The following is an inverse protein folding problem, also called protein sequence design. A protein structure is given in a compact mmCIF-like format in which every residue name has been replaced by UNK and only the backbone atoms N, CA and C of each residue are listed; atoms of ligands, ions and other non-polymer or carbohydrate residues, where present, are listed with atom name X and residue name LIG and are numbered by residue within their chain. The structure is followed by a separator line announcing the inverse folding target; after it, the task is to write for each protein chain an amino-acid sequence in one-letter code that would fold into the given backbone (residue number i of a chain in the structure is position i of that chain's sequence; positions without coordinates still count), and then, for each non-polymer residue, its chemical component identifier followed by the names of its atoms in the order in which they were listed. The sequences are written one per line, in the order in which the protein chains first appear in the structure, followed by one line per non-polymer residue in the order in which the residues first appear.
data_IF_763171313691
#
_entry.id   IF_763171313691
#
_cell.length_a   1.000
_cell.length_b   1.000
_cell.length_c   1.000
_cell.angle_alpha   90.00
_cell.angle_beta   90.00
_cell.angle_gamma   90.00
#
_symmetry.space_group_name_H-M   'P 1'
#
loop_
_entity.id
_entity.type
_entity.pdbx_description
1 polymer ?
#
# COMPACT_ATOMS: atom_id res chain seq x y z
N UNK A 1 -5.37 -0.59 8.80
CA UNK A 1 -5.74 -0.10 9.90
C UNK A 1 -6.89 -0.86 10.51
N UNK A 2 -7.97 -0.10 10.47
CA UNK A 2 -9.24 -0.97 11.26
C UNK A 2 -9.50 -2.42 11.45
N UNK A 3 -9.23 -3.05 9.94
CA UNK A 3 -9.75 -4.30 10.43
C UNK A 3 -8.65 -5.58 11.38
N UNK A 4 -7.19 -5.36 10.59
CA UNK A 4 -6.45 -5.94 11.59
C UNK A 4 -6.36 -5.98 12.76
N UNK A 5 -6.72 -4.67 13.29
CA UNK A 5 -6.40 -3.96 14.87
C UNK A 5 -8.27 -5.10 15.56
N UNK A 6 -9.20 -5.18 15.22
CA UNK A 6 -10.17 -5.60 15.26
C UNK A 6 -10.62 -7.20 15.27
N UNK A 7 -9.48 -7.26 14.19
CA UNK A 7 -9.01 -9.07 14.28
C UNK A 7 -8.21 -9.56 15.52
N UNK A 8 -7.55 -8.64 15.66
CA UNK A 8 -6.15 -8.78 16.67
C UNK A 8 -6.67 -8.58 18.38
N UNK A 9 -7.85 -7.55 18.53
CA UNK A 9 -9.22 -7.45 19.60
C UNK A 9 -9.17 -8.53 19.92
N UNK A 10 -10.12 -9.34 18.59
CA UNK A 10 -11.19 -10.63 18.76
C UNK A 10 -10.29 -11.67 19.50
N UNK A 11 -9.25 -12.13 18.69
CA UNK A 11 -8.26 -13.05 18.99
C UNK A 11 -7.70 -12.83 20.21
N UNK A 12 -6.99 -11.65 20.55
CA UNK A 12 -6.58 -11.67 21.73
C UNK A 12 -7.56 -11.62 23.05
N UNK A 13 -8.91 -11.68 22.85
CA UNK A 13 -9.68 -11.39 23.85
C UNK A 13 -10.73 -13.32 23.99
N UNK A 14 -10.61 -13.89 22.57
CA UNK A 14 -11.06 -15.26 23.08
C UNK A 14 -9.81 -16.67 23.80
N UNK A 15 -8.16 -16.26 23.17
CA UNK A 15 -7.77 -17.13 23.43
C UNK A 15 -7.18 -17.48 24.88
N UNK A 16 -7.09 -18.53 25.59
CA UNK A 16 -6.23 -19.03 26.69
C UNK A 16 -4.75 -19.01 26.26
N UNK A 17 -4.16 -17.24 26.11
CA UNK A 17 -2.52 -17.56 25.59
C UNK A 17 -1.64 -18.36 26.22
N UNK A 18 -2.08 -19.42 27.34
CA UNK A 18 -1.07 -20.22 27.61
C UNK A 18 -1.06 -21.64 26.70
N UNK A 19 -1.66 -21.67 25.61
CA UNK A 19 -2.18 -22.58 24.69
C UNK A 19 -2.22 -22.76 23.18
N UNK A 20 -1.18 -21.17 23.12
CA UNK A 20 -1.60 -21.06 21.64
C UNK A 20 -1.28 -22.36 20.56
N UNK A 21 -1.69 -22.80 19.47
CA UNK A 21 -1.35 -24.03 18.24
C UNK A 21 -0.52 -23.06 17.66
N UNK A 22 0.26 -23.73 16.56
CA UNK A 22 1.40 -23.35 15.42
C UNK A 22 0.39 -22.19 14.80
N UNK A 23 -1.06 -22.97 14.27
CA UNK A 23 -1.85 -22.42 13.02
C UNK A 23 -1.95 -20.58 13.93
N UNK A 24 -2.40 -20.52 15.10
CA UNK A 24 -3.01 -19.30 15.60
C UNK A 24 -1.73 -18.55 16.12
N UNK A 25 -0.46 -19.09 16.47
CA UNK A 25 0.89 -18.15 16.07
C UNK A 25 1.30 -17.53 14.91
N UNK A 26 0.89 -18.24 14.06
CA UNK A 26 0.76 -17.80 12.76
C UNK A 26 -0.13 -16.40 12.17
N UNK A 27 -1.44 -16.39 12.19
CA UNK A 27 -2.24 -15.71 12.28
C UNK A 27 -2.02 -14.89 13.21
N UNK A 28 -1.50 -14.38 14.37
CA UNK A 28 -1.11 -13.59 14.97
C UNK A 28 0.09 -12.72 14.15
N UNK A 29 1.19 -13.44 14.06
CA UNK A 29 2.13 -12.56 13.57
C UNK A 29 1.84 -12.32 12.01
N UNK A 30 0.96 -12.59 11.47
CA UNK A 30 0.67 -12.17 10.29
C UNK A 30 -0.23 -11.02 10.02
N UNK A 31 -1.06 -10.77 11.38
CA UNK A 31 -2.06 -9.37 11.66
C UNK A 31 -0.60 -8.60 12.58
N UNK A 32 0.43 -8.82 13.07
CA UNK A 32 0.89 -8.11 13.93
C UNK A 32 2.27 -7.40 12.31
N UNK A 33 2.59 -8.65 11.27
CA UNK A 33 3.13 -7.88 10.26
C UNK A 33 1.90 -6.78 9.49
N UNK A 34 0.81 -6.91 9.39
CA UNK A 34 0.00 -6.46 8.27
C UNK A 34 0.34 -5.13 9.24
N UNK A 35 -0.22 -5.29 10.52
CA UNK A 35 -0.71 -3.76 11.67
C UNK A 35 0.94 -3.14 11.06
N UNK A 36 2.19 -3.40 11.23
CA UNK A 36 3.93 -3.10 11.05
C UNK A 36 3.34 -2.22 9.53
N UNK A 37 3.27 -2.98 8.71
CA UNK A 37 2.97 -2.54 7.29
C UNK A 37 1.95 -1.62 6.54
N UNK A 38 0.74 -1.41 7.73
CA UNK A 38 0.35 -0.60 7.21
C UNK A 38 0.29 0.90 8.02
N UNK A 39 1.13 0.35 9.24
CA UNK A 39 1.45 1.84 9.98
C UNK A 39 2.78 2.54 9.38
N UNK A 40 3.79 1.76 8.85
CA UNK A 40 5.07 2.06 7.93
C UNK A 40 4.01 2.90 7.17
N UNK A 41 3.60 2.08 6.11
CA UNK A 41 2.55 2.96 4.47
C UNK A 41 1.90 4.17 5.28
N UNK A 42 1.22 4.16 5.97
CA UNK A 42 0.05 5.74 6.53
C UNK A 42 1.28 6.59 6.99
N UNK A 43 2.00 6.25 7.75
CA UNK A 43 3.01 7.39 8.48
C UNK A 43 4.25 7.64 7.83
N UNK A 44 4.99 6.96 6.80
CA UNK A 44 5.93 7.09 5.96
C UNK A 44 6.07 7.39 4.67
N UNK A 45 5.64 6.50 4.22
CA UNK A 45 5.39 6.12 2.51
C UNK A 45 4.26 7.16 1.89
N UNK A 46 3.08 7.24 2.61
CA UNK A 46 2.23 8.01 2.11
C UNK A 46 2.41 9.43 2.00
N UNK A 47 3.01 10.14 3.16
CA UNK A 47 3.38 11.24 3.52
C UNK A 47 4.32 12.24 2.27
N UNK A 48 5.43 10.68 1.97
CA UNK A 48 6.44 11.12 1.02
C UNK A 48 5.96 10.98 -0.39
N UNK A 49 5.14 9.83 -0.66
CA UNK A 49 4.54 9.64 -1.82
C UNK A 49 3.84 11.25 -2.51
N UNK A 50 3.05 11.45 -1.47
CA UNK A 50 2.04 12.44 -1.95
C UNK A 50 2.73 13.72 -1.87
N UNK A 51 3.91 13.69 -1.24
CA UNK A 51 5.16 15.41 -1.28
C UNK A 51 5.25 14.85 -2.85
N UNK A 52 6.21 13.77 -3.40
CA UNK A 52 6.45 13.77 -4.71
C UNK A 52 5.48 13.69 -5.81
N UNK A 53 4.38 13.23 -5.53
CA UNK A 53 2.93 13.53 -6.28
C UNK A 53 3.01 15.10 -6.76
N UNK A 54 2.63 15.72 -5.63
CA UNK A 54 2.46 17.16 -5.67
C UNK A 54 3.56 18.14 -6.19
N UNK A 55 5.01 17.77 -6.08
CA UNK A 55 6.13 18.13 -6.56
C UNK A 55 6.48 17.78 -8.31
N UNK A 56 5.70 16.62 -8.73
CA UNK A 56 5.54 16.32 -10.05
C UNK A 56 4.63 17.12 -10.82
N UNK A 57 3.29 16.90 -9.94
CA UNK A 57 1.58 17.68 -10.61
C UNK A 57 2.86 19.39 -10.72
N UNK A 58 2.95 19.98 -9.71
CA UNK A 58 3.80 21.56 -9.82
C UNK A 58 4.69 21.44 -11.60
N UNK A 59 5.87 20.73 -11.29
CA UNK A 59 6.02 20.50 -12.92
C UNK A 59 5.60 20.35 -13.76
N UNK A 60 5.01 19.23 -13.86
CA UNK A 60 3.82 19.24 -15.22
C UNK A 60 2.81 20.29 -15.61
N UNK A 61 2.46 21.10 -14.17
CA UNK A 61 1.79 22.39 -14.44
C UNK A 61 2.54 23.61 -14.93
N UNK A 62 3.55 23.64 -14.67
CA UNK A 62 3.90 24.80 -15.09
C UNK A 62 4.44 24.59 -16.40
N UNK A 63 4.49 23.39 -17.10
CA UNK A 63 5.07 22.88 -18.42
C UNK A 63 3.50 22.87 -19.39
N UNK A 64 2.72 22.85 -18.84
CA UNK A 64 0.71 23.08 -19.41
C UNK A 64 0.41 21.70 -18.95
N UNK A 65 0.70 20.72 -18.41
CA UNK A 65 0.64 19.37 -18.64
C UNK A 65 -0.46 19.24 -17.74
N UNK A 66 -1.04 18.09 -17.51
CA UNK A 66 -2.27 18.10 -16.07
C UNK A 66 -4.01 18.07 -16.05
N UNK A 67 -3.81 19.36 -16.95
CA UNK A 67 -5.61 19.74 -17.78
C UNK A 67 -6.00 18.35 -19.24
N UNK A 68 -5.36 17.34 -19.43
CA UNK A 68 -5.40 16.61 -20.31
C UNK A 68 -6.72 15.90 -20.54
N UNK A 69 -7.53 15.46 -21.62
CA UNK A 69 -8.63 14.89 -21.57
C UNK A 69 -7.80 13.51 -21.68
N UNK A 70 -8.44 12.43 -21.01
CA UNK A 70 -7.74 10.86 -21.21
C UNK A 70 -8.19 10.74 -22.33
N UNK A 71 -7.46 10.39 -23.05
CA UNK A 71 -7.69 9.82 -24.40
C UNK A 71 -7.81 10.51 -25.82
N UNK A 72 -7.46 12.16 -25.57
CA UNK A 72 -7.59 13.10 -26.42
C UNK A 72 -5.98 13.24 -27.30
N UNK A 73 -5.33 13.10 -26.62
CA UNK A 73 -4.04 12.92 -27.58
C UNK A 73 -3.51 11.63 -28.38
N UNK A 74 -3.29 12.56 -29.66
CA UNK A 74 -2.74 11.80 -30.65
C UNK A 74 -1.89 12.14 -30.84
N UNK A 75 -0.34 11.61 -30.62
CA UNK A 75 0.58 12.27 -30.73
C UNK A 75 1.62 11.84 -29.67
N UNK A 76 3.29 11.71 -29.55
CA UNK A 76 4.14 11.44 -28.85
C UNK A 76 3.43 11.46 -27.29
N UNK A 77 3.55 11.15 -26.17
CA UNK A 77 3.16 11.27 -24.88
C UNK A 77 4.37 12.50 -24.13
N UNK A 78 3.52 13.47 -24.03
CA UNK A 78 4.39 14.96 -23.26
C UNK A 78 4.60 14.71 -22.43
N UNK A 79 4.46 13.69 -21.23
CA UNK A 79 5.20 13.17 -19.98
C UNK A 79 6.25 13.05 -20.35
N UNK A 80 6.16 12.05 -21.26
CA UNK A 80 7.57 10.98 -21.80
C UNK A 80 8.37 11.88 -22.52
N UNK A 81 8.32 12.98 -23.14
CA UNK A 81 9.24 13.93 -23.94
C UNK A 81 9.90 14.77 -22.45
N UNK A 82 8.83 15.28 -21.66
CA UNK A 82 9.02 16.03 -20.51
C UNK A 82 10.33 14.83 -19.60
N UNK A 83 10.23 13.91 -19.38
CA UNK A 83 10.95 13.12 -18.97
C UNK A 83 12.47 12.54 -19.81
N UNK A 84 13.08 12.83 -21.12
CA UNK A 84 13.80 12.96 -21.59
C UNK A 84 14.73 14.04 -21.66
N UNK A 85 13.33 15.49 -21.70
CA UNK A 85 14.17 17.33 -21.62
C UNK A 85 14.82 17.43 -20.42
N UNK A 86 14.04 16.86 -19.22
CA UNK A 86 14.28 17.51 -17.79
C UNK A 86 14.84 16.03 -16.93
N UNK A 87 16.31 16.23 -16.21
CA UNK A 87 16.81 15.30 -15.75
C UNK A 87 16.16 15.44 -14.11
N UNK A 88 15.78 16.99 -13.80
CA UNK A 88 15.26 16.85 -11.98
C UNK A 88 13.96 15.80 -12.04
N UNK A 89 13.32 16.33 -13.15
CA UNK A 89 11.44 16.00 -13.28
C UNK A 89 11.80 14.00 -13.63
N UNK A 90 12.72 13.63 -14.47
CA UNK A 90 12.70 11.48 -14.21
C UNK A 90 13.43 11.31 -12.97
N UNK A 91 14.34 11.89 -11.99
CA UNK A 91 14.56 11.50 -10.92
C UNK A 91 13.31 11.86 -9.90
N UNK A 92 12.35 12.93 -10.21
CA UNK A 92 11.84 12.67 -8.97
C UNK A 92 10.43 11.62 -9.68
N UNK A 93 9.71 11.62 -10.60
CA UNK A 93 9.33 10.72 -11.16
C UNK A 93 9.69 9.10 -10.62
N UNK A 94 11.13 9.04 -10.70
CA UNK A 94 11.52 7.88 -10.32
C UNK A 94 11.26 7.78 -8.36
N UNK A 95 11.55 8.55 -7.77
CA UNK A 95 11.76 8.64 -6.57
C UNK A 95 10.16 8.09 -5.97
N UNK A 96 8.96 9.14 -6.67
CA UNK A 96 7.38 8.44 -6.91
C UNK A 96 7.16 7.25 -7.05
N UNK A 97 7.61 6.42 -8.17
CA UNK A 97 7.03 5.31 -8.24
C UNK A 97 7.74 4.31 -7.16
N UNK A 98 9.46 4.55 -6.66
CA UNK A 98 9.36 3.60 -5.38
C UNK A 98 8.87 3.88 -4.69
N UNK A 99 8.52 5.19 -4.05
CA UNK A 99 7.59 5.33 -2.49
C UNK A 99 6.47 4.98 -3.11
N UNK A 100 5.70 5.22 -4.28
CA UNK A 100 4.49 4.35 -4.77
C UNK A 100 4.14 3.00 -4.73
N UNK A 101 5.72 1.92 -5.35
CA UNK A 101 5.81 1.02 -5.11
C UNK A 101 5.93 0.65 -3.83
N UNK A 102 6.69 0.65 -2.97
CA UNK A 102 6.74 0.10 -1.99
C UNK A 102 5.45 0.74 -1.08
N UNK A 103 4.21 1.54 -0.89
CA UNK A 103 3.52 1.42 -0.43
C UNK A 103 2.37 0.35 -1.20
N UNK A 104 2.39 0.34 -2.57
CA UNK A 104 1.35 -0.72 -3.36
C UNK A 104 1.70 -2.01 -2.15
N UNK A 105 3.10 -2.61 -2.00
CA UNK A 105 3.70 -4.17 -1.20
C UNK A 105 3.21 -4.31 -0.10
N UNK A 106 3.40 -2.94 0.64
CA UNK A 106 2.67 -2.47 1.92
C UNK A 106 0.93 -3.10 2.05
N UNK A 107 0.52 -2.46 0.90
CA UNK A 107 -1.15 -2.63 1.17
C UNK A 107 -1.76 -4.46 0.78
N UNK A 108 -0.87 -4.90 -0.19
CA UNK A 108 -0.56 -6.30 -0.74
C UNK A 108 -0.70 -7.15 0.20
N UNK A 109 0.52 -6.85 1.05
CA UNK A 109 0.72 -7.63 2.29
C UNK A 109 -0.08 -7.82 2.77
N UNK A 110 -0.55 -6.77 3.47
CA UNK A 110 -2.11 -6.61 4.18
C UNK A 110 -3.17 -7.12 3.92
N UNK A 111 -3.46 -7.04 2.70
CA UNK A 111 -4.85 -7.89 2.04
C UNK A 111 -4.19 -9.14 2.35
N UNK A 112 -3.16 -9.91 1.48
CA UNK A 112 -3.21 -11.02 1.44
C UNK A 112 -3.10 -11.86 3.24
N UNK A 113 -2.40 -10.78 4.16
CA UNK A 113 -2.17 -11.51 5.50
C UNK A 113 -4.04 -11.47 5.69
N UNK A 114 -4.36 -10.07 5.74
CA UNK A 114 -5.97 -10.47 6.31
C UNK A 114 -7.02 -11.91 5.63
N UNK A 115 -6.54 -11.72 4.14
CA UNK A 115 -7.62 -12.97 3.62
C UNK A 115 -7.00 -14.51 3.94
N UNK A 116 -5.60 -14.66 4.01
CA UNK A 116 -5.26 -15.75 4.63
C UNK A 116 -5.87 -15.99 6.00
N UNK A 117 -5.85 -14.90 7.42
CA UNK A 117 -6.54 -14.99 8.39
C UNK A 117 -7.96 -15.43 8.44
N UNK A 118 -8.75 -14.63 7.49
CA UNK A 118 -9.99 -14.44 7.03
C UNK A 118 -10.69 -16.34 6.26
N UNK A 119 -9.73 -16.59 5.85
CA UNK A 119 -9.96 -18.02 5.22
C UNK A 119 -10.09 -19.23 5.90
N UNK A 120 -8.95 -19.13 6.90
CA UNK A 120 -8.63 -19.71 7.96
C UNK A 120 -9.71 -19.99 9.05
N UNK A 121 -10.52 -18.28 9.54
CA UNK A 121 -11.61 -18.47 10.21
C UNK A 121 -12.71 -19.31 9.93
N UNK A 122 -12.83 -18.41 8.64
CA UNK A 122 -14.36 -19.77 7.58
C UNK A 122 -14.19 -21.34 7.51
N UNK A 123 -12.74 -21.80 7.31
CA UNK A 123 -12.47 -22.81 7.24
C UNK A 123 -12.96 -23.71 8.81
N UNK A 124 -12.47 -23.19 9.75
CA UNK A 124 -12.63 -22.91 11.47
C UNK A 124 -14.01 -23.61 11.28
N UNK A 125 -15.04 -22.52 11.10
CA UNK A 125 -16.40 -22.47 11.27
C UNK A 125 -17.16 -23.39 10.42
N UNK A 126 -16.77 -24.15 9.26
CA UNK A 126 -17.13 -25.01 8.77
C UNK A 126 -17.00 -26.08 8.93
N UNK A 127 -15.88 -26.45 9.75
CA UNK A 127 -15.47 -27.39 10.55
C UNK A 127 -16.34 -27.87 12.09
N UNK A 128 -17.33 -26.96 12.54
CA UNK A 128 -17.90 -27.34 13.45
C UNK A 128 -19.45 -27.67 13.14
#
# INVERSE_FOLDING_TARGET
MGCAFINLCILASQHAWAQLTFWETSQLCLLFLSLTLSTINARWLEPRTTAAMWALHTVEKERGLGGEVPGSHQGPDPYRQLRGQDPKYSVLRQTFFRYHGLSSICNLGCLLSNGICLAGLALSLRSL
#
